data_IF_716054039243
#
_entry.id   IF_716054039243
#
_cell.length_a   1.000
_cell.length_b   1.000
_cell.length_c   1.000
_cell.angle_alpha   90.00
_cell.angle_beta   90.00
_cell.angle_gamma   90.00
#
_symmetry.space_group_name_H-M   'P 1'
#
loop_
_entity.id
_entity.type
_entity.pdbx_description
1 polymer ?
#
# COMPACT_ATOMS: atom_id res chain seq x y z
N UNK A 1 28.28 29.09 70.19
CA UNK A 1 28.40 29.91 68.89
C UNK A 1 28.59 28.79 68.02
N UNK A 2 27.40 27.46 68.04
CA UNK A 2 27.41 26.49 67.52
C UNK A 2 26.48 26.61 66.46
N UNK A 3 26.67 26.07 65.24
CA UNK A 3 25.67 25.52 63.99
C UNK A 3 25.74 23.74 64.16
N UNK A 4 24.15 23.36 64.69
CA UNK A 4 23.88 21.97 64.60
C UNK A 4 23.37 21.91 63.44
N UNK A 5 23.94 20.91 62.44
CA UNK A 5 23.35 20.44 61.09
C UNK A 5 23.09 19.20 61.67
N UNK A 6 21.31 18.94 61.52
CA UNK A 6 20.64 17.35 61.87
C UNK A 6 20.66 16.59 60.03
N UNK A 7 20.79 15.34 60.11
CA UNK A 7 20.59 14.72 58.54
C UNK A 7 19.56 14.74 58.27
N UNK A 8 19.35 15.46 56.56
CA UNK A 8 18.93 14.74 55.91
C UNK A 8 17.88 13.42 55.71
N UNK A 9 16.92 13.12 55.79
CA UNK A 9 16.03 12.24 55.29
C UNK A 9 16.03 11.58 54.00
N UNK A 10 16.04 10.52 54.01
CA UNK A 10 16.05 9.95 52.21
C UNK A 10 14.44 9.89 52.10
N UNK A 11 13.63 10.17 51.34
CA UNK A 11 12.26 9.89 50.89
C UNK A 11 12.73 8.88 49.72
N UNK A 12 12.08 7.66 49.69
CA UNK A 12 11.84 7.04 48.40
C UNK A 12 10.90 7.75 47.43
N UNK A 13 10.63 7.62 46.27
CA UNK A 13 9.51 7.18 45.09
C UNK A 13 8.40 6.06 45.66
N UNK A 14 7.42 6.71 46.05
CA UNK A 14 6.84 5.41 45.59
C UNK A 14 6.08 5.10 44.39
N UNK A 15 6.28 3.57 44.00
CA UNK A 15 5.53 3.18 42.97
C UNK A 15 4.24 3.10 42.90
N UNK A 16 3.57 3.91 42.57
CA UNK A 16 2.25 4.59 41.73
C UNK A 16 2.03 3.13 40.95
N UNK A 17 1.54 2.14 41.03
CA UNK A 17 0.93 1.08 40.10
C UNK A 17 -0.45 1.88 39.56
N UNK A 18 -0.07 2.21 38.09
CA UNK A 18 -1.13 2.77 37.55
C UNK A 18 -2.10 0.91 37.19
N UNK A 19 -3.40 1.16 37.69
CA UNK A 19 -3.87 0.02 37.82
C UNK A 19 -5.08 0.15 36.20
N UNK A 20 -4.05 -0.46 35.45
CA UNK A 20 -5.33 -0.83 34.52
C UNK A 20 -6.15 -1.69 34.12
N UNK A 21 -7.23 -1.30 34.47
CA UNK A 21 -8.85 -1.95 34.89
C UNK A 21 -9.24 -2.37 33.16
N UNK A 22 -9.26 -3.55 33.11
CA UNK A 22 -9.58 -3.97 31.40
C UNK A 22 -11.46 -4.20 31.26
N UNK A 23 -11.97 -3.05 31.94
CA UNK A 23 -13.13 -3.81 32.23
C UNK A 23 -14.44 -2.57 31.65
N UNK A 24 -13.94 -1.67 30.93
CA UNK A 24 -15.21 -0.77 30.66
C UNK A 24 -15.64 -1.15 28.99
N UNK A 25 -16.13 -1.92 28.94
CA UNK A 25 -16.84 -2.24 27.81
C UNK A 25 -17.72 -0.87 27.65
N UNK A 26 -17.03 -0.31 26.33
CA UNK A 26 -17.97 0.81 25.49
C UNK A 26 -19.43 0.92 25.71
N UNK A 27 -19.88 1.21 26.43
CA UNK A 27 -21.34 1.44 26.68
C UNK A 27 -22.15 1.52 24.84
N UNK A 28 -23.05 0.79 24.57
CA UNK A 28 -23.49 1.02 23.26
C UNK A 28 -24.39 2.26 23.88
N UNK A 29 -24.67 2.77 22.66
CA UNK A 29 -25.97 4.33 22.79
C UNK A 29 -26.64 3.18 22.68
N UNK A 30 -28.14 3.82 23.39
CA UNK A 30 -29.21 2.90 23.28
C UNK A 30 -30.45 3.25 22.20
N UNK A 31 -29.74 4.54 21.47
CA UNK A 31 -30.22 5.42 19.98
C UNK A 31 -29.31 5.28 19.05
N UNK A 32 -28.62 4.41 18.84
CA UNK A 32 -27.47 4.65 17.96
C UNK A 32 -28.08 3.43 16.85
N UNK A 33 -28.19 3.80 15.45
CA UNK A 33 -28.36 3.68 14.26
C UNK A 33 -27.52 2.08 14.09
N UNK A 34 -28.15 0.83 13.96
CA UNK A 34 -27.71 -0.32 14.05
C UNK A 34 -26.47 -0.75 13.01
N UNK A 35 -26.52 -0.01 11.87
CA UNK A 35 -26.12 -0.72 10.76
C UNK A 35 -24.36 -0.31 11.06
N UNK A 36 -23.60 -1.21 10.70
CA UNK A 36 -21.98 -1.08 10.63
C UNK A 36 -21.22 -0.13 10.05
N UNK A 37 -20.63 0.61 10.49
CA UNK A 37 -19.54 2.21 10.14
C UNK A 37 -18.61 2.05 9.15
N UNK A 38 -18.59 2.60 8.18
CA UNK A 38 -17.58 2.60 7.35
C UNK A 38 -16.58 4.21 7.11
N UNK A 39 -15.28 3.63 7.49
CA UNK A 39 -14.75 4.90 6.88
C UNK A 39 -13.64 4.84 6.06
N UNK A 40 -13.60 6.23 5.26
CA UNK A 40 -12.95 6.07 4.47
C UNK A 40 -11.28 7.10 4.19
N UNK A 41 -9.85 7.00 4.38
CA UNK A 41 -8.96 7.58 4.37
C UNK A 41 -8.07 7.70 3.82
N UNK A 42 -7.57 9.03 3.57
CA UNK A 42 -6.81 9.04 2.74
C UNK A 42 -5.49 9.59 3.22
N UNK A 43 -4.25 9.28 2.64
CA UNK A 43 -3.29 9.83 2.42
C UNK A 43 -2.25 10.35 1.40
N UNK A 44 -1.15 9.87 0.99
CA UNK A 44 -0.51 10.36 -0.18
C UNK A 44 -0.67 9.50 -1.25
N UNK A 45 -1.93 9.84 -1.99
CA UNK A 45 -1.95 9.19 -3.37
C UNK A 45 -2.56 10.44 -4.35
N UNK A 46 -3.11 9.69 -5.66
CA UNK A 46 -3.69 10.30 -6.64
C UNK A 46 -5.33 10.66 -6.75
N UNK A 47 -5.64 9.58 -5.54
CA UNK A 47 -6.71 9.07 -5.34
C UNK A 47 -7.93 8.14 -5.99
N UNK A 48 -7.55 7.96 -6.69
CA UNK A 48 -8.01 7.01 -7.95
C UNK A 48 -8.07 5.30 -7.38
N UNK A 49 -8.21 5.42 -6.33
CA UNK A 49 -9.37 4.18 -5.81
C UNK A 49 -10.46 4.58 -5.08
N UNK A 50 -10.07 6.20 -4.61
CA UNK A 50 -11.33 7.01 -3.42
C UNK A 50 -12.23 6.97 -4.88
N UNK A 51 -11.81 7.35 -6.11
CA UNK A 51 -12.79 7.63 -7.49
C UNK A 51 -13.44 6.31 -7.39
N UNK A 52 -12.83 5.32 -8.08
CA UNK A 52 -13.51 3.87 -8.01
C UNK A 52 -14.54 3.39 -6.98
N UNK A 53 -13.94 3.85 -5.96
CA UNK A 53 -14.96 3.65 -4.70
C UNK A 53 -16.79 4.79 -5.23
N UNK A 54 -15.90 5.55 -5.71
CA UNK A 54 -17.22 6.89 -5.97
C UNK A 54 -17.98 6.41 -7.08
N UNK A 55 -16.98 5.73 -8.49
CA UNK A 55 -17.66 4.98 -9.31
C UNK A 55 -18.48 4.07 -9.75
N UNK A 56 -18.51 3.20 -8.16
CA UNK A 56 -19.71 2.73 -8.00
C UNK A 56 -21.01 2.62 -8.08
N UNK A 57 -21.38 3.82 -8.37
CA UNK A 57 -22.71 4.49 -8.07
C UNK A 57 -24.16 4.00 -7.23
N UNK A 58 -24.78 3.49 -7.96
CA UNK A 58 -25.74 2.68 -8.04
C UNK A 58 -25.76 1.34 -6.25
N UNK A 59 -24.39 0.87 -6.73
CA UNK A 59 -23.94 0.11 -5.87
C UNK A 59 -23.39 0.45 -4.28
N UNK A 60 -22.86 1.84 -4.51
CA UNK A 60 -22.66 2.76 -3.47
C UNK A 60 -24.26 2.89 -3.00
N UNK A 61 -25.18 3.33 -3.68
CA UNK A 61 -26.49 3.83 -2.95
C UNK A 61 -26.89 2.66 -2.35
N UNK A 62 -27.12 1.11 -3.23
CA UNK A 62 -27.52 0.60 -2.25
C UNK A 62 -26.47 -0.05 -0.76
N UNK A 63 -25.13 0.26 -0.89
CA UNK A 63 -24.42 0.13 0.28
C UNK A 63 -24.57 0.80 1.60
N UNK A 64 -24.86 2.16 1.07
CA UNK A 64 -25.39 2.91 2.06
C UNK A 64 -26.57 2.94 2.62
N UNK A 65 -27.57 1.40 2.10
CA UNK A 65 -28.50 1.24 2.98
C UNK A 65 -27.84 0.91 3.87
N UNK A 66 -27.34 -0.44 3.69
CA UNK A 66 -27.05 -1.53 5.16
C UNK A 66 -25.55 -0.96 6.08
N UNK A 67 -24.92 0.50 5.16
CA UNK A 67 -23.81 0.70 6.16
C UNK A 67 -23.81 2.21 6.16
N UNK A 68 -23.04 2.38 7.54
CA UNK A 68 -22.98 3.99 7.61
C UNK A 68 -21.86 4.66 7.43
N UNK A 69 -21.48 5.51 6.08
CA UNK A 69 -20.32 6.24 5.69
C UNK A 69 -20.21 7.53 7.00
N UNK A 70 -19.19 7.23 7.68
CA UNK A 70 -19.07 8.43 8.48
C UNK A 70 -17.88 9.08 8.21
N UNK A 71 -17.16 8.71 7.72
CA UNK A 71 -15.97 9.57 7.04
C UNK A 71 -15.53 9.26 5.83
N UNK A 72 -15.54 10.10 4.87
CA UNK A 72 -15.44 10.07 3.44
C UNK A 72 -14.73 11.50 2.92
N UNK A 73 -13.57 11.75 2.97
CA UNK A 73 -13.33 13.52 2.28
C UNK A 73 -14.15 13.67 0.90
N UNK A 74 -13.76 12.88 0.22
CA UNK A 74 -14.04 13.17 -1.02
C UNK A 74 -15.70 13.36 -1.81
N UNK A 75 -16.62 12.90 -0.53
CA UNK A 75 -17.69 12.44 -0.45
C UNK A 75 -18.87 13.61 0.33
N UNK A 76 -17.78 14.23 1.46
CA UNK A 76 -18.62 15.22 1.96
C UNK A 76 -17.62 16.11 2.39
N UNK A 77 -18.35 17.34 2.18
CA UNK A 77 -17.71 18.73 2.17
C UNK A 77 -18.17 19.58 4.04
N UNK A 78 -18.08 18.39 5.10
CA UNK A 78 -18.23 18.79 6.03
C UNK A 78 -16.97 18.60 6.81
N UNK A 79 -16.44 19.92 7.17
CA UNK A 79 -15.50 20.03 8.08
C UNK A 79 -16.07 19.51 9.35
N UNK A 80 -15.89 18.65 10.28
CA UNK A 80 -16.34 18.03 11.34
C UNK A 80 -15.81 18.76 12.20
N UNK A 81 -15.79 19.31 13.79
CA UNK A 81 -15.84 20.02 14.31
C UNK A 81 -14.38 19.92 14.87
N UNK A 82 -13.53 21.32 13.76
CA UNK A 82 -12.05 21.02 14.47
C UNK A 82 -11.21 21.69 12.60
N UNK A 83 -11.91 21.89 11.56
CA UNK A 83 -11.80 22.49 10.12
C UNK A 83 -10.13 22.20 9.70
N UNK A 84 -10.47 21.38 9.27
CA UNK A 84 -8.88 20.87 9.00
C UNK A 84 -8.78 19.66 8.29
N UNK A 85 -8.14 19.54 6.96
CA UNK A 85 -8.21 18.23 6.06
C UNK A 85 -7.40 17.24 7.21
N UNK A 86 -7.45 16.97 8.66
CA UNK A 86 -6.82 16.16 9.85
C UNK A 86 -7.96 16.60 10.54
N UNK A 87 -9.30 16.48 10.34
CA UNK A 87 -10.29 16.62 10.98
C UNK A 87 -10.41 15.70 12.33
N UNK A 88 -10.29 15.75 13.15
CA UNK A 88 -10.70 14.89 14.34
C UNK A 88 -11.07 13.81 13.94
N UNK A 89 -10.84 12.54 14.05
CA UNK A 89 -10.79 11.24 13.71
C UNK A 89 -12.17 11.21 15.05
N UNK A 90 -12.91 11.75 15.15
CA UNK A 90 -13.93 11.80 16.43
C UNK A 90 -14.55 10.77 16.96
N UNK A 91 -15.34 9.55 16.15
CA UNK A 91 -15.91 9.03 16.90
C UNK A 91 -15.78 7.43 16.68
N UNK A 92 -14.92 7.13 15.90
CA UNK A 92 -15.09 5.66 16.18
C UNK A 92 -15.37 4.90 17.20
N UNK A 93 -15.20 3.66 17.76
CA UNK A 93 -14.61 3.38 16.90
C UNK A 93 -15.62 2.39 15.32
N UNK A 94 -14.64 2.84 14.27
CA UNK A 94 -15.08 2.27 12.93
C UNK A 94 -15.21 0.62 12.98
N UNK A 95 -16.16 0.26 12.10
CA UNK A 95 -16.49 -1.08 11.99
C UNK A 95 -15.70 -1.70 10.94
N UNK A 96 -15.45 -0.79 9.81
CA UNK A 96 -14.06 -0.86 8.43
C UNK A 96 -13.82 0.36 8.33
N UNK A 97 -12.84 0.51 8.27
CA UNK A 97 -11.65 1.01 7.76
C UNK A 97 -11.28 0.94 6.54
N UNK A 98 -10.87 1.77 5.57
CA UNK A 98 -10.05 1.69 4.11
C UNK A 98 -9.49 2.86 3.82
N UNK A 99 -8.06 2.21 3.98
CA UNK A 99 -7.04 3.55 4.29
C UNK A 99 -6.25 3.31 2.41
N UNK A 100 -6.23 4.46 1.56
CA UNK A 100 -5.45 5.16 0.37
C UNK A 100 -4.67 5.73 0.96
N UNK A 101 -3.10 5.81 0.01
CA UNK A 101 -2.51 6.26 -0.04
C UNK A 101 -1.48 5.67 0.86
N UNK A 102 0.28 6.38 0.42
CA UNK A 102 1.37 6.04 1.43
C UNK A 102 1.32 7.17 2.60
N UNK A 103 2.64 6.83 2.93
CA UNK A 103 3.29 7.17 4.29
C UNK A 103 4.03 8.27 3.60
N UNK A 104 4.18 9.46 3.67
CA UNK A 104 4.91 10.48 3.00
C UNK A 104 5.29 11.89 3.91
N UNK A 105 5.23 11.63 5.18
CA UNK A 105 5.24 12.50 5.84
C UNK A 105 5.09 12.24 7.43
N UNK A 106 6.14 13.12 8.20
CA UNK A 106 6.29 12.77 9.79
C UNK A 106 4.50 13.01 10.27
N UNK A 107 3.42 13.97 9.96
CA UNK A 107 1.98 14.09 10.46
C UNK A 107 1.19 12.82 9.79
N UNK A 108 1.61 12.20 8.67
CA UNK A 108 0.83 11.06 8.31
C UNK A 108 1.14 9.63 9.08
N UNK A 109 2.29 9.86 9.51
CA UNK A 109 2.83 8.60 9.92
C UNK A 109 2.20 8.41 11.89
N UNK A 110 1.81 9.88 12.42
CA UNK A 110 1.53 9.69 13.78
C UNK A 110 -0.05 9.75 13.04
N UNK A 111 -0.86 10.14 12.11
CA UNK A 111 -1.98 9.87 11.89
C UNK A 111 -2.97 8.52 11.54
N UNK A 112 -1.94 7.88 10.89
CA UNK A 112 -1.90 6.53 10.94
C UNK A 112 -2.53 5.40 11.97
N UNK A 113 -1.43 6.07 13.16
CA UNK A 113 -1.29 5.15 14.47
C UNK A 113 -3.34 5.47 15.02
N UNK A 114 -3.34 6.86 14.54
CA UNK A 114 -4.84 7.17 15.26
C UNK A 114 -5.62 6.11 14.48
N UNK A 115 -5.53 6.31 13.08
CA UNK A 115 -6.69 5.65 12.19
C UNK A 115 -6.85 4.62 12.63
N UNK A 116 -5.24 3.42 13.16
CA UNK A 116 -5.86 2.40 13.56
C UNK A 116 -6.46 2.05 14.72
N UNK A 117 -6.24 2.99 15.61
CA UNK A 117 -6.66 2.83 17.25
C UNK A 117 -8.24 2.54 17.38
N UNK A 118 -9.10 3.85 16.14
CA UNK A 118 -10.26 3.81 15.69
C UNK A 118 -10.73 3.13 14.94
N UNK A 119 -10.40 1.69 14.55
CA UNK A 119 -10.44 1.01 13.26
C UNK A 119 -10.47 -0.36 13.97
N UNK A 120 -11.59 -0.68 14.07
CA UNK A 120 -11.74 -2.70 14.27
C UNK A 120 -11.52 -3.73 13.12
N UNK A 121 -11.38 -2.75 11.87
CA UNK A 121 -10.67 -3.66 11.17
C UNK A 121 -10.46 -2.49 9.96
N UNK A 122 -8.51 -2.66 9.55
CA UNK A 122 -8.37 -1.58 9.16
C UNK A 122 -7.91 -2.56 7.84
N UNK A 123 -8.46 -2.02 6.16
CA UNK A 123 -8.12 -2.74 4.95
C UNK A 123 -7.13 -1.61 4.13
N UNK A 124 -6.34 -1.88 3.26
CA UNK A 124 -5.59 -1.29 2.82
C UNK A 124 -5.96 -1.14 1.25
N UNK A 125 -6.26 0.01 0.24
CA UNK A 125 -6.59 0.11 -0.72
C UNK A 125 -5.69 0.48 -2.00
N UNK A 126 -4.97 -0.20 -2.92
CA UNK A 126 -4.41 0.31 -3.98
C UNK A 126 -3.00 0.31 -3.64
N UNK A 127 -1.97 0.22 -4.66
CA UNK A 127 -0.75 0.03 -4.30
C UNK A 127 0.39 0.99 -3.90
N UNK A 128 -0.33 2.38 -3.55
CA UNK A 128 0.12 3.32 -2.57
C UNK A 128 -0.11 2.86 -1.13
N UNK A 129 -0.81 2.45 -0.75
CA UNK A 129 -1.23 1.85 0.57
C UNK A 129 -0.33 0.89 0.96
N UNK A 130 -0.20 -0.51 -0.33
CA UNK A 130 0.41 -1.41 -0.06
C UNK A 130 1.40 -1.74 -0.38
N UNK A 131 1.87 -0.99 -1.02
CA UNK A 131 3.36 -0.96 -1.92
C UNK A 131 4.08 0.64 -1.91
N UNK A 132 3.78 1.10 -1.04
CA UNK A 132 3.89 3.10 -1.21
C UNK A 132 3.75 3.41 -2.38
N UNK A 133 2.90 2.47 -4.01
CA UNK A 133 2.88 3.69 -4.38
C UNK A 133 3.75 3.78 -6.04
N UNK A 134 3.86 4.75 -6.83
CA UNK A 134 4.53 5.28 -7.91
C UNK A 134 5.63 6.37 -6.84
N UNK A 135 4.79 6.71 -5.88
CA UNK A 135 5.79 7.83 -5.12
C UNK A 135 6.90 7.13 -4.25
N UNK A 136 6.97 5.82 -4.62
CA UNK A 136 8.15 5.15 -3.73
C UNK A 136 9.22 4.94 -4.86
N UNK A 137 9.31 5.85 -5.89
CA UNK A 137 10.39 6.05 -6.86
C UNK A 137 11.31 6.94 -6.18
N UNK A 138 10.99 8.16 -4.99
CA UNK A 138 11.76 8.50 -4.23
C UNK A 138 12.45 7.54 -3.57
N UNK A 139 12.36 6.38 -2.99
CA UNK A 139 13.24 5.60 -2.28
C UNK A 139 14.68 5.52 -2.94
N UNK A 140 14.76 5.65 -4.01
CA UNK A 140 15.91 4.98 -4.85
C UNK A 140 16.40 6.63 -5.68
N UNK A 141 16.51 7.84 -4.91
CA UNK A 141 16.65 9.12 -5.14
C UNK A 141 17.21 9.67 -3.79
N UNK A 142 17.57 11.00 -3.93
CA UNK A 142 17.49 12.48 -2.74
C UNK A 142 16.49 12.86 -3.43
N UNK A 143 15.64 12.71 -1.99
CA UNK A 143 14.49 13.86 -1.78
C UNK A 143 14.80 15.48 -1.97
N UNK A 144 15.90 15.43 -1.25
CA UNK A 144 16.07 17.27 -1.58
C UNK A 144 16.47 17.85 -2.22
N UNK A 145 16.90 16.88 -3.78
CA UNK A 145 17.35 17.34 -5.26
C UNK A 145 16.12 17.47 -5.65
N UNK A 146 15.06 16.49 -5.69
CA UNK A 146 14.24 16.65 -6.23
C UNK A 146 13.36 17.96 -5.58
N UNK A 147 13.26 18.05 -4.29
CA UNK A 147 12.25 19.47 -4.03
C UNK A 147 13.25 20.42 -4.28
N UNK A 148 14.37 20.57 -4.50
CA UNK A 148 14.84 22.05 -4.95
C UNK A 148 14.70 22.05 -6.86
N UNK A 149 14.85 20.85 -7.25
CA UNK A 149 14.65 21.03 -8.92
C UNK A 149 12.83 21.24 -9.07
N UNK A 150 12.03 20.91 -8.79
CA UNK A 150 10.64 20.70 -8.92
C UNK A 150 9.93 22.32 -7.96
N UNK A 151 10.23 22.53 -6.86
CA UNK A 151 9.77 23.24 -6.04
C UNK A 151 10.66 25.12 -6.03
N UNK A 152 9.96 26.09 -6.13
CA UNK A 152 10.29 27.69 -6.14
C UNK A 152 10.88 27.54 -4.94
N UNK A 153 10.05 27.17 -3.94
CA UNK A 153 10.66 27.17 -2.53
C UNK A 153 10.41 26.02 -1.49
N UNK A 154 11.33 25.02 -1.64
CA UNK A 154 11.77 23.90 -1.06
C UNK A 154 11.27 23.71 0.34
N UNK A 155 11.79 24.65 0.68
CA UNK A 155 11.78 24.91 2.23
C UNK A 155 10.42 24.82 3.09
N UNK A 156 9.76 24.74 2.02
CA UNK A 156 7.48 25.03 2.59
C UNK A 156 7.01 23.87 2.55
N UNK A 157 8.00 22.54 1.83
CA UNK A 157 7.23 21.57 2.10
C UNK A 157 8.58 20.56 2.82
N UNK A 158 7.38 19.94 3.89
CA UNK A 158 7.99 19.19 4.66
C UNK A 158 7.96 17.57 4.44
N UNK A 159 8.44 17.05 3.91
CA UNK A 159 8.41 15.24 3.28
C UNK A 159 9.41 14.22 3.96
N UNK A 160 8.94 13.20 4.28
CA UNK A 160 10.12 12.41 4.57
C UNK A 160 10.48 11.82 3.52
N UNK A 161 11.87 11.13 3.52
CA UNK A 161 13.28 10.84 2.11
C UNK A 161 12.41 9.55 1.72
N UNK A 162 11.48 8.77 2.54
CA UNK A 162 10.77 7.35 1.89
C UNK A 162 9.52 7.70 1.53
N UNK A 163 8.65 7.15 0.80
CA UNK A 163 7.11 6.96 0.68
C UNK A 163 7.31 4.98 1.07
N UNK A 164 6.42 5.09 2.03
CA UNK A 164 6.11 3.33 2.52
C UNK A 164 4.59 3.17 2.72
N UNK A 165 4.12 2.02 2.52
CA UNK A 165 2.94 1.35 2.50
C UNK A 165 2.31 1.51 4.24
N UNK A 166 1.44 1.44 4.79
CA UNK A 166 0.82 1.57 5.55
C UNK A 166 1.37 0.31 6.56
N UNK A 167 1.33 -0.81 5.59
CA UNK A 167 1.67 -2.11 6.91
C UNK A 167 3.05 -2.15 7.84
N UNK A 168 4.26 -0.87 6.91
CA UNK A 168 5.15 -0.77 7.30
C UNK A 168 4.92 0.13 9.05
N UNK A 169 3.63 0.95 9.11
CA UNK A 169 3.90 1.46 10.60
C UNK A 169 2.66 0.84 11.37
N UNK A 170 1.67 0.14 10.80
CA UNK A 170 0.40 -0.21 11.62
C UNK A 170 0.17 -1.94 10.85
N UNK A 171 -0.58 -2.67 12.12
CA UNK A 171 -1.17 -4.06 11.54
C UNK A 171 -1.92 -3.64 11.19
N UNK A 172 -2.30 -4.48 9.68
CA UNK A 172 -3.50 -4.32 8.11
C UNK A 172 -3.99 -5.88 8.16
N UNK A 173 -5.38 -5.47 8.50
CA UNK A 173 -6.50 -6.87 8.77
C UNK A 173 -6.12 -7.39 7.42
N UNK A 174 -6.15 -6.21 5.86
CA UNK A 174 -6.53 -7.08 4.51
C UNK A 174 -6.01 -5.81 3.54
N UNK A 175 -5.57 -6.50 2.41
CA UNK A 175 -4.64 -5.64 1.48
C UNK A 175 -5.57 -5.56 0.21
N UNK A 176 -6.08 -4.65 -0.39
CA UNK A 176 -6.99 -4.62 -1.58
C UNK A 176 -5.78 -3.65 -2.66
N UNK A 177 -5.18 -4.64 -3.44
CA UNK A 177 -4.11 -4.26 -4.66
C UNK A 177 -4.65 -3.53 -5.97
N UNK A 178 -3.86 -3.23 -6.46
CA UNK A 178 -3.96 -2.33 -7.84
C UNK A 178 -4.03 -1.11 -8.01
N UNK A 179 -3.57 -0.64 -8.76
CA UNK A 179 -3.27 1.04 -9.48
C UNK A 179 -4.53 1.34 -10.44
N UNK A 180 -5.54 1.78 -10.33
CA UNK A 180 -6.20 1.65 -9.35
C UNK A 180 -6.63 0.27 -9.04
N UNK A 181 -7.29 0.31 -7.58
CA UNK A 181 -8.30 -0.87 -7.66
C UNK A 181 -9.46 -1.49 -8.27
N UNK A 182 -9.52 -2.80 -8.62
CA UNK A 182 -10.58 -3.14 -9.25
C UNK A 182 -12.49 -3.03 -8.65
N UNK A 183 -13.15 -2.55 -9.22
CA UNK A 183 -14.70 -2.40 -8.73
C UNK A 183 -15.33 -3.43 -7.85
N UNK A 184 -15.03 -4.26 -8.51
CA UNK A 184 -16.33 -5.17 -7.68
C UNK A 184 -15.51 -6.27 -7.06
N UNK A 185 -13.84 -6.41 -6.97
CA UNK A 185 -13.23 -6.60 -5.80
C UNK A 185 -12.83 -5.67 -4.46
N UNK A 186 -13.37 -4.11 -4.68
CA UNK A 186 -13.56 -3.41 -3.47
C UNK A 186 -15.10 -3.72 -3.14
N UNK A 187 -16.26 -3.92 -3.97
CA UNK A 187 -17.68 -4.24 -2.93
C UNK A 187 -17.30 -5.46 -2.74
N UNK A 188 -17.00 -6.71 -2.92
CA UNK A 188 -16.27 -7.91 -2.42
C UNK A 188 -16.17 -7.56 -1.25
N UNK A 189 -14.68 -6.71 -1.28
CA UNK A 189 -13.89 -6.63 0.20
C UNK A 189 -14.74 -6.10 1.27
N UNK A 190 -15.99 -4.67 1.20
CA UNK A 190 -16.27 -4.04 1.50
C UNK A 190 -17.34 -5.19 2.44
N UNK A 191 -18.70 -5.67 1.33
CA UNK A 191 -19.43 -6.58 2.06
C UNK A 191 -18.90 -8.12 2.37
N UNK A 192 -18.20 -8.52 2.18
CA UNK A 192 -17.00 -9.84 3.21
C UNK A 192 -16.73 -9.26 4.57
N UNK A 193 -16.22 -8.18 4.75
CA UNK A 193 -16.11 -7.86 5.71
C UNK A 193 -17.12 -7.27 7.15
N UNK A 194 -18.09 -5.91 6.47
CA UNK A 194 -19.80 -6.09 6.75
C UNK A 194 -20.08 -7.71 7.43
N UNK A 195 -19.81 -8.02 6.78
CA UNK A 195 -20.42 -10.06 7.30
C UNK A 195 -19.86 -10.68 8.21
N UNK A 196 -18.70 -9.93 8.36
CA UNK A 196 -17.62 -11.20 9.22
C UNK A 196 -17.15 -11.73 8.44
N UNK A 197 -17.21 -12.63 7.44
CA UNK A 197 -16.58 -13.43 6.59
C UNK A 197 -15.11 -12.99 5.55
N UNK A 198 -14.66 -13.79 5.67
CA UNK A 198 -13.22 -13.44 4.53
C UNK A 198 -13.80 -13.31 3.18
N UNK A 199 -12.84 -12.25 2.47
CA UNK A 199 -12.89 -11.57 1.22
C UNK A 199 -12.68 -12.73 -0.06
N UNK A 200 -13.13 -12.91 -1.31
CA UNK A 200 -13.29 -13.82 -1.94
C UNK A 200 -12.38 -13.36 -3.05
N UNK A 201 -11.17 -12.72 -3.54
CA UNK A 201 -10.51 -11.93 -4.50
C UNK A 201 -9.97 -13.49 -5.20
N UNK A 202 -9.94 -13.24 -6.03
CA UNK A 202 -8.73 -13.99 -7.69
C UNK A 202 -7.27 -13.79 -6.83
N UNK A 203 -6.38 -15.37 -6.40
CA UNK A 203 -5.82 -15.55 -5.78
C UNK A 203 -3.94 -16.23 -7.08
N UNK A 204 -4.88 -15.95 -8.53
CA UNK A 204 -4.26 -16.24 -9.45
C UNK A 204 -3.23 -15.27 -10.27
N UNK A 205 -2.47 -15.77 -10.96
CA UNK A 205 -1.94 -14.11 -12.09
C UNK A 205 -2.79 -13.63 -13.20
N UNK A 206 -2.32 -12.74 -13.53
CA UNK A 206 -2.99 -11.89 -14.81
C UNK A 206 -2.49 -12.59 -15.88
N UNK A 207 -1.82 -13.76 -15.99
CA UNK A 207 -2.02 -14.83 -17.03
C UNK A 207 -3.14 -15.71 -17.47
N UNK A 208 -4.08 -16.21 -16.33
CA UNK A 208 -4.92 -16.66 -16.01
C UNK A 208 -6.41 -15.91 -16.71
N UNK A 209 -6.44 -14.31 -16.44
CA UNK A 209 -7.46 -13.52 -16.89
C UNK A 209 -6.91 -13.35 -18.84
N UNK A 210 -5.88 -13.51 -18.93
CA UNK A 210 -5.46 -13.41 -20.33
C UNK A 210 -5.94 -14.77 -21.31
N UNK A 211 -5.21 -15.53 -20.39
CA UNK A 211 -6.53 -17.01 -21.09
C UNK A 211 -7.76 -17.25 -20.96
N UNK A 212 -8.03 -16.36 -20.30
CA UNK A 212 -9.98 -16.75 -20.45
C UNK A 212 -10.26 -15.40 -21.32
N UNK A 213 -9.71 -14.67 -21.33
CA UNK A 213 -10.12 -13.50 -22.58
C UNK A 213 -9.55 -13.99 -24.17
N UNK A 214 -8.81 -14.82 -24.17
CA UNK A 214 -8.44 -15.25 -25.44
C UNK A 214 -7.15 -14.84 -25.73
N UNK A 215 -6.57 -13.93 -25.27
CA UNK A 215 -5.67 -12.85 -25.44
C UNK A 215 -4.04 -13.59 -26.05
N UNK A 216 -3.56 -13.03 -26.76
CA UNK A 216 -2.78 -13.63 -27.66
C UNK A 216 -1.62 -13.28 -26.14
N UNK A 217 -0.10 -14.00 -26.01
CA UNK A 217 0.47 -13.69 -25.24
C UNK A 217 1.45 -12.80 -25.74
N UNK A 218 1.78 -11.74 -25.30
CA UNK A 218 2.79 -10.44 -25.77
C UNK A 218 4.34 -11.15 -26.02
N UNK A 219 4.39 -12.09 -25.10
CA UNK A 219 5.48 -12.25 -24.85
C UNK A 219 5.84 -13.21 -25.86
N UNK A 220 5.62 -14.00 -25.83
CA UNK A 220 5.89 -15.34 -26.73
C UNK A 220 5.53 -14.62 -28.76
N UNK A 221 4.53 -14.14 -28.92
CA UNK A 221 4.31 -13.61 -29.87
C UNK A 221 5.13 -12.50 -30.48
N UNK A 222 5.82 -11.48 -29.17
CA UNK A 222 6.11 -10.25 -29.75
C UNK A 222 7.59 -9.83 -29.07
N UNK A 223 8.26 -10.72 -28.16
CA UNK A 223 9.17 -10.68 -27.18
C UNK A 223 8.92 -9.72 -26.44
N UNK A 224 7.54 -8.70 -26.08
CA UNK A 224 7.22 -7.90 -25.08
C UNK A 224 7.67 -8.34 -23.74
N UNK A 225 8.29 -7.57 -22.66
CA UNK A 225 8.15 -7.84 -21.51
C UNK A 225 7.04 -7.29 -20.16
N UNK A 226 6.98 -8.55 -19.55
CA UNK A 226 5.19 -8.38 -19.42
C UNK A 226 5.71 -9.60 -17.89
N UNK A 227 4.99 -8.80 -17.00
CA UNK A 227 5.05 -9.25 -15.42
C UNK A 227 3.79 -9.89 -14.82
N UNK A 228 3.13 -10.08 -16.18
CA UNK A 228 1.94 -10.84 -15.88
C UNK A 228 1.57 -12.15 -15.09
N UNK A 229 2.57 -13.52 -15.21
CA UNK A 229 2.73 -14.29 -14.85
C UNK A 229 3.56 -13.74 -13.10
N UNK A 230 3.81 -13.19 -12.61
CA UNK A 230 3.80 -12.82 -11.18
C UNK A 230 3.34 -12.02 -10.85
N UNK A 231 2.05 -11.30 -11.36
CA UNK A 231 1.46 -10.03 -11.32
C UNK A 231 -0.14 -10.63 -10.31
N UNK A 232 -0.83 -10.27 -9.20
CA UNK A 232 -2.13 -10.44 -8.77
C UNK A 232 -3.14 -10.04 -10.03
N UNK A 233 -4.27 -11.09 -10.48
CA UNK A 233 -5.25 -10.82 -11.00
C UNK A 233 -6.06 -9.89 -10.62
N UNK A 234 -7.43 -9.25 -11.53
CA UNK A 234 -8.26 -8.56 -10.92
C UNK A 234 -8.23 -7.36 -12.15
N UNK A 235 -7.61 -6.88 -12.64
CA UNK A 235 -7.90 -6.09 -13.63
C UNK A 235 -8.50 -6.86 -15.38
N UNK A 236 -8.67 -7.89 -15.02
CA UNK A 236 -9.29 -8.42 -16.45
C UNK A 236 -7.63 -8.61 -17.64
N UNK A 237 -6.95 -8.13 -17.93
CA UNK A 237 -5.37 -8.14 -18.28
C UNK A 237 -5.84 -7.19 -19.41
N UNK A 238 -6.47 -5.88 -18.68
CA UNK A 238 -6.55 -5.17 -19.86
C UNK A 238 -5.03 -4.39 -20.79
N UNK A 239 -4.11 -4.64 -20.34
CA UNK A 239 -2.93 -4.48 -20.65
C UNK A 239 -2.60 -5.66 -22.37
N UNK A 240 -2.35 -6.35 -21.92
CA UNK A 240 -2.23 -7.71 -22.67
C UNK A 240 -3.67 -7.58 -23.51
N UNK A 241 -4.74 -7.09 -23.23
CA UNK A 241 -5.76 -7.45 -24.61
C UNK A 241 -5.20 -5.88 -25.46
N UNK A 242 -4.86 -5.18 -24.94
CA UNK A 242 -4.11 -3.73 -26.17
C UNK A 242 -3.01 -4.05 -26.59
N UNK A 243 -2.32 -5.44 -26.64
CA UNK A 243 -0.77 -6.09 -27.08
C UNK A 243 0.28 -5.19 -26.35
N UNK A 244 0.11 -4.63 -25.09
CA UNK A 244 0.85 -4.31 -23.94
C UNK A 244 1.35 -5.41 -23.04
N UNK A 245 2.35 -5.35 -22.61
CA UNK A 245 3.04 -6.18 -21.54
C UNK A 245 2.45 -5.42 -20.20
N UNK A 246 1.61 -6.92 -19.38
CA UNK A 246 1.68 -6.61 -17.90
C UNK A 246 2.64 -5.62 -17.20
N UNK A 247 2.31 -4.10 -16.49
CA UNK A 247 3.47 -3.17 -15.78
C UNK A 247 3.21 -3.91 -14.16
N UNK A 248 2.64 -4.75 -13.91
CA UNK A 248 2.52 -5.28 -12.10
C UNK A 248 1.46 -4.30 -10.98
N UNK A 249 0.46 -3.48 -12.21
CA UNK A 249 0.50 -2.47 -10.81
C UNK A 249 -0.88 -3.10 -9.70
N UNK A 250 -1.06 -4.44 -10.41
CA UNK A 250 -1.96 -5.11 -9.05
C UNK A 250 -0.90 -5.51 -7.93
N UNK A 251 0.12 -5.68 -8.13
CA UNK A 251 1.19 -5.94 -6.90
C UNK A 251 1.72 -7.50 -7.47
N UNK A 252 2.61 -8.40 -6.66
CA UNK A 252 2.54 -9.67 -6.80
C UNK A 252 1.68 -10.18 -6.11
N UNK A 253 1.81 -11.30 -7.03
CA UNK A 253 0.31 -12.54 -6.92
C UNK A 253 0.81 -13.52 -5.47
N UNK A 254 0.20 -14.57 -4.77
CA UNK A 254 0.05 -14.49 -3.86
C UNK A 254 1.67 -15.89 -3.63
N UNK A 255 1.84 -16.32 -4.86
CA UNK A 255 2.91 -17.01 -5.41
C UNK A 255 3.98 -16.95 -6.16
N UNK A 256 4.53 -15.74 -6.44
CA UNK A 256 5.45 -15.14 -7.45
C UNK A 256 6.49 -15.77 -7.80
N UNK A 257 6.60 -16.87 -8.68
CA UNK A 257 8.07 -17.19 -9.25
C UNK A 257 9.34 -16.11 -9.45
N UNK A 258 9.31 -15.33 -8.74
CA UNK A 258 10.27 -13.82 -9.25
C UNK A 258 11.42 -14.39 -9.51
N UNK A 259 11.91 -15.67 -9.33
CA UNK A 259 13.76 -15.87 -9.79
C UNK A 259 13.35 -16.59 -11.41
N UNK A 260 12.24 -17.09 -11.35
CA UNK A 260 11.73 -17.80 -12.98
C UNK A 260 11.71 -16.36 -13.73
N UNK A 261 10.80 -15.48 -13.39
CA UNK A 261 10.63 -14.35 -13.91
C UNK A 261 12.17 -13.60 -14.45
N UNK A 262 12.87 -13.42 -13.72
CA UNK A 262 13.87 -12.38 -14.25
C UNK A 262 15.07 -13.33 -14.76
N UNK A 263 14.99 -14.92 -14.71
CA UNK A 263 15.46 -15.26 -15.64
C UNK A 263 15.26 -15.20 -17.07
N UNK A 264 13.67 -14.73 -16.66
CA UNK A 264 12.84 -14.91 -18.82
C UNK A 264 12.84 -13.73 -19.19
N UNK A 265 13.10 -12.43 -18.04
CA UNK A 265 13.47 -11.02 -18.70
C UNK A 265 14.86 -11.16 -19.64
N UNK A 266 15.88 -11.47 -18.68
CA UNK A 266 16.82 -11.62 -19.17
C UNK A 266 17.80 -12.63 -20.60
N UNK A 267 16.86 -13.65 -20.88
CA UNK A 267 16.46 -14.62 -21.57
C UNK A 267 16.10 -13.74 -23.02
N UNK A 268 15.06 -12.86 -22.38
CA UNK A 268 14.05 -11.59 -23.66
C UNK A 268 15.57 -10.07 -23.82
N UNK A 269 16.29 -10.71 -23.45
CA UNK A 269 17.52 -9.42 -23.77
C UNK A 269 17.33 -8.28 -22.63
N UNK A 270 16.82 -8.22 -21.91
CA UNK A 270 16.37 -7.34 -21.03
C UNK A 270 17.92 -6.91 -20.42
N UNK A 271 18.09 -5.72 -20.26
CA UNK A 271 19.29 -4.80 -19.12
C UNK A 271 18.81 -5.18 -17.91
N UNK A 272 20.15 -5.70 -16.64
CA UNK A 272 19.60 -5.56 -15.48
C UNK A 272 18.99 -4.22 -14.93
N UNK A 273 19.63 -2.99 -15.49
CA UNK A 273 18.91 -1.52 -15.47
C UNK A 273 17.29 -1.12 -15.83
N UNK A 274 16.72 -2.03 -16.92
CA UNK A 274 15.30 -2.56 -17.59
C UNK A 274 15.04 -3.22 -16.39
N UNK A 275 15.13 -4.27 -16.12
CA UNK A 275 14.86 -5.05 -14.95
C UNK A 275 14.70 -4.49 -13.59
N UNK A 276 15.09 -3.55 -12.72
CA UNK A 276 14.84 -2.62 -11.82
C UNK A 276 14.01 -1.98 -12.53
N UNK A 277 14.31 -1.07 -13.51
CA UNK A 277 12.91 0.03 -13.50
C UNK A 277 11.71 -0.69 -13.96
N UNK A 278 11.72 -1.78 -14.45
CA UNK A 278 10.36 -2.70 -14.65
C UNK A 278 9.30 -2.95 -12.89
N UNK A 279 10.68 -3.32 -11.90
CA UNK A 279 10.09 -3.51 -10.39
C UNK A 279 9.84 -2.59 -9.87
N UNK A 280 10.42 -1.62 -10.24
CA UNK A 280 10.39 -0.13 -9.27
C UNK A 280 9.36 0.56 -9.97
N UNK A 281 8.08 0.42 -10.10
CA UNK A 281 7.43 0.82 -10.80
C UNK A 281 6.12 0.95 -9.99
N UNK A 282 4.88 0.47 -9.94
CA UNK A 282 3.81 1.02 -8.63
C UNK A 282 3.99 -0.07 -7.36
N UNK A 283 4.79 -0.66 -7.62
CA UNK A 283 4.88 -1.03 -6.16
C UNK A 283 6.24 -1.88 -5.90
N UNK A 284 7.08 -0.48 -5.90
CA UNK A 284 8.70 -0.14 -5.64
C UNK A 284 9.07 -0.49 -4.39
N UNK A 285 8.22 -0.62 -3.52
CA UNK A 285 8.24 -1.04 -1.75
C UNK A 285 7.63 -1.95 -1.21
N UNK A 286 7.35 -3.24 -2.29
CA UNK A 286 7.02 -4.69 -2.12
C UNK A 286 7.72 -5.10 -1.57
N UNK A 287 7.61 -6.31 -0.21
CA UNK A 287 8.55 -6.86 0.35
C UNK A 287 9.17 -8.05 -1.00
N UNK A 288 8.03 -8.36 -1.43
CA UNK A 288 8.29 -9.40 -2.96
C UNK A 288 9.36 -8.73 -4.03
N UNK A 289 9.22 -7.49 -4.36
CA UNK A 289 9.64 -6.96 -5.23
C UNK A 289 11.23 -6.10 -4.86
N UNK A 290 11.06 -5.73 -3.85
CA UNK A 290 12.42 -5.01 -3.63
C UNK A 290 13.36 -5.99 -3.64
N UNK A 291 13.62 -7.13 -2.73
CA UNK A 291 14.92 -8.18 -3.23
C UNK A 291 14.92 -8.34 -4.48
N UNK A 292 14.55 -8.50 -5.66
CA UNK A 292 14.75 -8.50 -7.01
C UNK A 292 15.47 -7.58 -7.49
N UNK A 293 15.11 -5.91 -7.24
CA UNK A 293 15.61 -4.93 -7.82
C UNK A 293 16.89 -5.05 -7.41
N UNK A 294 17.43 -5.12 -6.26
CA UNK A 294 18.31 -4.91 -5.80
C UNK A 294 19.51 -6.35 -6.26
N UNK A 295 18.64 -7.05 -6.34
CA UNK A 295 19.84 -8.63 -6.99
C UNK A 295 20.12 -7.99 -8.34
N UNK A 296 19.61 -7.50 -8.97
CA UNK A 296 19.93 -7.10 -10.52
C UNK A 296 20.62 -6.08 -10.18
N UNK A 297 21.30 -5.27 -9.14
CA UNK A 297 22.35 -3.90 -9.00
C UNK A 297 23.72 -4.87 -8.27
N UNK A 298 23.48 -6.28 -7.83
CA UNK A 298 24.29 -6.49 -7.29
C UNK A 298 25.38 -7.33 -8.81
N UNK A 299 24.65 -8.13 -9.48
CA UNK A 299 25.24 -8.99 -10.57
C UNK A 299 26.03 -8.35 -11.50
N UNK A 300 25.97 -6.75 -11.33
CA UNK A 300 26.32 -5.79 -12.69
C UNK A 300 27.74 -5.51 -12.17
N UNK A 301 28.03 -5.64 -10.77
CA UNK A 301 29.66 -5.64 -10.48
C UNK A 301 30.39 -7.06 -10.32
N UNK A 302 29.91 -7.91 -11.10
CA UNK A 302 30.82 -9.31 -11.07
C UNK A 302 31.14 -8.85 -12.53
N UNK A 303 32.49 -9.14 -12.89
CA UNK A 303 33.06 -8.78 -14.08
C UNK A 303 32.25 -10.25 -15.14
N UNK A 304 31.89 -10.26 -16.21
CA UNK A 304 31.85 -10.95 -17.09
C UNK A 304 32.53 -11.44 -17.01
N UNK A 305 32.90 -13.26 -16.95
CA UNK A 305 34.11 -13.95 -17.38
C UNK A 305 33.09 -14.86 -18.59
N UNK A 306 33.49 -14.16 -19.84
CA UNK A 306 33.11 -14.37 -20.70
C UNK A 306 33.72 -15.91 -20.90
N UNK A 307 33.23 -17.25 -21.35
CA UNK A 307 34.04 -18.34 -21.66
C UNK A 307 35.30 -18.14 -22.92
N UNK A 308 36.77 -18.06 -22.27
CA UNK A 308 37.50 -18.35 -22.92
C UNK A 308 37.45 -18.95 -24.34
N UNK A 309 37.56 -18.38 -25.23
CA UNK A 309 37.58 -18.69 -26.61
C UNK A 309 39.02 -19.64 -27.12
N UNK A 310 38.68 -20.83 -27.09
CA UNK A 310 39.85 -22.15 -27.05
C UNK A 310 40.07 -21.88 -28.52
N UNK A 311 41.51 -21.23 -28.78
CA UNK A 311 41.40 -21.18 -30.11
C UNK A 311 41.99 -22.56 -30.96
N UNK A 312 42.04 -23.38 -30.58
CA UNK A 312 42.39 -25.06 -30.77
C UNK A 312 41.02 -25.77 -31.91
N UNK A 313 39.88 -25.24 -31.99
CA UNK A 313 39.17 -25.94 -32.77
C UNK A 313 38.86 -25.21 -34.69
N UNK A 314 40.02 -24.24 -35.15
CA UNK A 314 40.40 -24.46 -36.66
C UNK A 314 42.03 -24.90 -36.88
N UNK A 315 41.42 -26.39 -37.24
CA UNK A 315 42.16 -26.83 -37.95
C UNK A 315 41.10 -28.04 -38.31
#
# INVERSE_FOLDING_TARGET
MGSDRGPAADREPSADAVDTDPGQAVGRREDADPRPTLAVWKFASCDGCQLTLLDCEDELLGLSEDVRIEHFLEMSGAEGPGGGRTGPAGRGPYDLSLVEGSITTADDAERIQHVRRVSRRLVTIGACATAGGIQALRNFGDVDEFRAAVYARPEYISTLDTSTPISAHVPVDFELRGCPIDRRQLLEVITAHLAGRKPQIPAHSVCFECKRRGTTCVTVAHGTPCLGPVTHAGCGAICPAYGRGCYGCFGPNDRPNLRSMLGQLRHDGMTETDIQRVFRTFNAASPEYAPLADLAAEEQDTPRTGPESDPEKRA
#
